data_IF_476499658898
#
_entry.id   IF_476499658898
#
_cell.length_a   1.000
_cell.length_b   1.000
_cell.length_c   1.000
_cell.angle_alpha   90.00
_cell.angle_beta   90.00
_cell.angle_gamma   90.00
#
_symmetry.space_group_name_H-M   'P 1'
#
loop_
_entity.id
_entity.type
_entity.pdbx_description
1 polymer ?
#
# COMPACT_ATOMS: atom_id res chain seq x y z
N UNK A 1 5.32 41.25 -8.36
CA UNK A 1 5.25 41.29 -6.56
C UNK A 1 6.39 40.10 -6.39
N UNK A 2 6.18 39.63 -7.88
CA UNK A 2 7.29 37.93 -7.23
C UNK A 2 8.96 38.66 -7.66
N UNK A 3 8.92 39.80 -9.03
CA UNK A 3 10.12 40.34 -9.34
C UNK A 3 10.49 40.78 -7.97
N UNK A 4 10.11 41.82 -7.35
CA UNK A 4 10.68 42.69 -6.03
C UNK A 4 11.40 41.15 -5.09
N UNK A 5 10.31 39.97 -5.21
CA UNK A 5 11.29 38.88 -4.48
C UNK A 5 12.32 38.10 -4.77
N UNK A 6 13.00 37.82 -6.19
CA UNK A 6 13.89 37.44 -6.51
C UNK A 6 14.81 38.67 -6.60
N UNK A 7 14.61 39.82 -6.49
CA UNK A 7 15.93 40.53 -6.40
C UNK A 7 16.51 40.59 -4.75
N UNK A 8 15.24 40.46 -4.11
CA UNK A 8 15.45 40.63 -2.60
C UNK A 8 16.33 38.92 -2.49
N UNK A 9 16.26 37.53 -2.86
CA UNK A 9 16.52 37.01 -2.82
C UNK A 9 18.36 36.88 -3.75
N UNK A 10 18.34 37.29 -4.76
CA UNK A 10 19.69 37.18 -5.58
C UNK A 10 20.55 38.30 -4.32
N UNK A 11 19.81 39.39 -3.88
CA UNK A 11 20.69 40.35 -3.18
C UNK A 11 21.32 39.44 -2.37
N UNK A 12 20.42 38.50 -1.38
CA UNK A 12 20.76 38.32 0.23
C UNK A 12 21.54 36.55 -0.02
N UNK A 13 21.78 36.01 -1.45
CA UNK A 13 22.41 35.22 -1.61
C UNK A 13 23.72 35.72 -2.11
N UNK A 14 23.70 36.35 -2.56
CA UNK A 14 25.34 37.10 -2.72
C UNK A 14 26.27 37.63 -1.59
N UNK A 15 25.54 38.22 -0.53
CA UNK A 15 25.76 39.01 0.50
C UNK A 15 25.68 38.25 1.58
N UNK A 16 27.35 38.42 2.78
CA UNK A 16 27.08 37.01 3.83
C UNK A 16 26.20 37.66 4.62
N UNK A 17 25.42 36.48 4.95
CA UNK A 17 24.52 36.13 6.08
C UNK A 17 24.54 36.54 7.24
N UNK A 18 25.50 37.03 7.77
CA UNK A 18 25.97 38.65 8.95
C UNK A 18 25.03 39.89 8.48
N UNK A 19 24.66 39.87 7.09
CA UNK A 19 24.61 41.39 7.24
C UNK A 19 23.05 41.40 7.22
N UNK A 20 22.94 42.69 8.13
CA UNK A 20 21.58 43.04 9.04
C UNK A 20 20.62 43.18 7.89
N UNK A 21 20.57 43.81 6.95
CA UNK A 21 19.83 44.26 5.92
C UNK A 21 18.75 42.32 5.71
N UNK A 22 19.60 41.45 5.37
CA UNK A 22 19.58 40.08 5.17
C UNK A 22 19.25 39.06 6.28
N UNK A 23 19.43 39.27 7.83
CA UNK A 23 19.18 38.50 8.85
C UNK A 23 17.75 37.62 8.93
N UNK A 24 16.63 38.52 9.13
CA UNK A 24 15.28 38.22 8.71
C UNK A 24 14.97 36.79 7.62
N UNK A 25 15.47 37.42 6.92
CA UNK A 25 15.48 36.42 5.25
C UNK A 25 15.84 35.10 5.80
N UNK A 26 17.26 35.31 6.02
CA UNK A 26 18.05 33.59 6.32
C UNK A 26 17.34 32.75 8.00
N UNK A 27 16.89 34.05 8.62
CA UNK A 27 16.18 33.54 9.70
C UNK A 27 15.18 32.68 9.28
N UNK A 28 14.05 33.06 8.42
CA UNK A 28 12.57 32.50 7.90
C UNK A 28 13.08 31.13 7.43
N UNK A 29 14.59 31.35 6.62
CA UNK A 29 15.29 30.10 5.48
C UNK A 29 15.74 28.84 6.89
N UNK A 30 16.40 29.46 8.02
CA UNK A 30 16.52 28.53 9.01
C UNK A 30 15.43 27.17 9.55
N UNK A 31 14.55 28.46 9.69
CA UNK A 31 13.03 27.83 10.61
C UNK A 31 12.07 27.25 9.76
N UNK A 32 12.01 27.36 8.28
CA UNK A 32 11.56 26.86 6.97
C UNK A 32 12.20 25.70 6.65
N UNK A 33 13.61 25.25 7.05
CA UNK A 33 14.64 23.93 6.32
C UNK A 33 14.47 23.59 7.61
N UNK A 34 14.42 24.01 9.11
CA UNK A 34 14.28 22.65 10.29
C UNK A 34 13.17 22.43 10.33
N UNK A 35 12.31 22.95 10.61
CA UNK A 35 10.89 22.36 10.41
C UNK A 35 10.69 21.51 9.87
N UNK A 36 10.56 21.79 7.53
CA UNK A 36 10.94 20.76 7.23
C UNK A 36 12.12 19.56 7.31
N UNK A 37 12.81 19.65 7.75
CA UNK A 37 13.90 18.13 8.13
C UNK A 37 13.05 17.50 9.35
N UNK A 38 12.25 17.99 10.13
CA UNK A 38 11.64 17.57 11.53
C UNK A 38 10.74 16.46 10.45
N UNK A 39 9.84 17.14 9.90
CA UNK A 39 8.95 16.83 9.01
C UNK A 39 9.16 15.30 8.23
N UNK A 40 10.10 15.61 7.49
CA UNK A 40 10.71 14.35 6.76
C UNK A 40 11.43 13.74 7.54
N UNK A 41 11.91 13.55 8.44
CA UNK A 41 12.49 13.03 9.70
C UNK A 41 11.34 12.13 10.28
N UNK A 42 10.60 12.94 10.57
CA UNK A 42 9.41 12.20 11.44
C UNK A 42 8.86 11.27 10.46
N UNK A 43 8.44 11.81 8.90
CA UNK A 43 7.77 10.91 8.44
C UNK A 43 8.68 9.35 7.91
N UNK A 44 9.87 9.53 7.47
CA UNK A 44 11.00 8.94 7.93
C UNK A 44 11.11 7.59 8.70
N UNK A 45 11.18 8.22 9.69
CA UNK A 45 10.57 7.07 11.04
C UNK A 45 9.61 6.24 11.06
N UNK A 46 8.63 6.88 10.70
CA UNK A 46 7.07 6.55 10.93
C UNK A 46 6.85 5.18 9.71
N UNK A 47 7.63 5.99 8.55
CA UNK A 47 7.76 4.66 7.41
C UNK A 47 8.78 3.64 7.86
N UNK A 48 9.76 4.02 8.92
CA UNK A 48 10.45 2.68 9.18
C UNK A 48 10.39 1.49 10.35
N UNK A 49 8.76 2.81 11.30
CA UNK A 49 8.51 1.28 12.03
C UNK A 49 6.93 0.69 11.01
N UNK A 50 6.76 1.29 10.33
CA UNK A 50 5.59 0.61 9.52
C UNK A 50 6.51 -0.51 8.62
N UNK A 51 7.39 -0.75 7.97
CA UNK A 51 7.74 -1.01 7.62
C UNK A 51 8.56 -2.24 8.16
N UNK A 52 9.33 -1.84 9.49
CA UNK A 52 9.13 -3.41 10.36
C UNK A 52 8.19 -4.22 11.04
N UNK A 53 7.44 -3.79 10.98
CA UNK A 53 5.88 -4.12 11.70
C UNK A 53 5.33 -5.33 10.35
N UNK A 54 5.59 -4.63 9.15
CA UNK A 54 4.92 -5.88 7.60
C UNK A 54 5.98 -6.48 7.72
N UNK A 55 7.76 -6.20 8.23
CA UNK A 55 8.62 -7.43 7.97
C UNK A 55 8.77 -7.93 8.70
N UNK A 56 8.23 -8.06 9.84
CA UNK A 56 7.69 -9.42 11.36
C UNK A 56 6.46 -9.88 10.68
N UNK A 57 5.07 -9.59 9.90
CA UNK A 57 3.91 -9.88 9.48
C UNK A 57 4.90 -10.80 8.08
N UNK A 58 5.33 -10.44 6.96
CA UNK A 58 6.20 -11.03 6.48
C UNK A 58 6.76 -12.56 6.37
N UNK A 59 7.62 -12.07 7.55
CA UNK A 59 8.49 -13.42 8.34
C UNK A 59 7.87 -14.38 9.10
N UNK A 60 6.98 -14.44 9.57
CA UNK A 60 5.42 -14.88 10.43
C UNK A 60 4.76 -16.03 8.89
N UNK A 61 4.32 -14.86 8.47
CA UNK A 61 3.82 -15.67 6.77
C UNK A 61 4.90 -16.88 5.95
N UNK A 62 6.29 -16.20 6.31
CA UNK A 62 7.03 -17.37 5.60
C UNK A 62 7.26 -18.52 5.75
N UNK A 63 7.51 -18.33 7.34
CA UNK A 63 7.58 -19.47 8.40
C UNK A 63 6.45 -20.34 8.73
N UNK A 64 5.28 -19.37 8.22
CA UNK A 64 3.99 -20.71 8.00
C UNK A 64 4.21 -21.66 6.47
N UNK A 65 4.18 -20.51 5.64
CA UNK A 65 4.31 -21.61 4.54
C UNK A 65 5.67 -22.27 4.44
N UNK A 66 6.92 -22.46 5.10
CA UNK A 66 7.91 -22.78 5.37
C UNK A 66 7.74 -24.27 6.37
N UNK A 67 6.68 -23.99 7.31
CA UNK A 67 5.63 -24.97 7.95
C UNK A 67 5.05 -26.16 7.20
N UNK A 68 4.07 -25.50 6.24
CA UNK A 68 3.39 -25.62 5.43
C UNK A 68 4.09 -26.76 4.56
N UNK A 69 5.14 -26.58 3.56
CA UNK A 69 6.01 -26.71 3.10
C UNK A 69 6.75 -27.89 3.94
N UNK A 70 6.97 -28.64 4.84
CA UNK A 70 7.62 -29.83 5.36
C UNK A 70 6.96 -30.97 4.71
N UNK A 71 7.56 -31.59 4.18
CA UNK A 71 7.08 -32.97 3.54
C UNK A 71 6.13 -34.02 4.42
N UNK A 72 6.66 -34.65 5.30
CA UNK A 72 5.69 -34.39 6.97
C UNK A 72 4.03 -34.18 7.03
N UNK A 73 4.20 -32.72 7.22
CA UNK A 73 3.07 -32.15 6.97
C UNK A 73 1.88 -32.04 5.56
N UNK A 74 2.81 -32.01 4.69
CA UNK A 74 2.33 -31.86 3.46
C UNK A 74 0.82 -33.28 2.84
N UNK A 75 1.99 -34.45 3.43
CA UNK A 75 1.36 -35.72 3.65
C UNK A 75 -0.27 -36.09 4.13
N UNK A 76 0.15 -35.06 5.21
CA UNK A 76 -1.40 -34.91 6.28
C UNK A 76 -2.52 -34.15 5.37
N UNK A 77 -2.18 -33.17 4.41
CA UNK A 77 -2.97 -32.39 3.76
C UNK A 77 -2.85 -32.76 2.63
N UNK A 78 -2.75 -34.08 2.02
CA UNK A 78 -3.39 -34.62 0.74
C UNK A 78 -4.98 -34.18 0.80
N UNK A 79 -5.02 -33.30 -0.80
CA UNK A 79 -6.63 -33.00 -0.50
C UNK A 79 -7.69 -34.40 -1.12
N UNK A 80 -8.05 -34.37 -0.34
CA UNK A 80 -9.16 -35.98 0.05
C UNK A 80 -10.33 -34.93 -0.83
N UNK A 81 -10.90 -34.87 -2.00
CA UNK A 81 -12.65 -34.44 -2.45
C UNK A 81 -13.43 -34.98 -1.24
N UNK A 82 -14.01 -33.61 -0.88
CA UNK A 82 -14.71 -33.89 -0.19
C UNK A 82 -16.09 -34.83 -0.89
N UNK A 83 -16.44 -35.92 -0.31
CA UNK A 83 -17.46 -36.70 -0.68
C UNK A 83 -19.25 -35.92 -0.92
N UNK A 84 -18.77 -35.02 -0.27
CA UNK A 84 -20.28 -34.17 -0.40
C UNK A 84 -20.58 -32.82 -1.23
N UNK A 85 -19.23 -32.73 -2.12
CA UNK A 85 -19.98 -32.34 -3.28
C UNK A 85 -20.12 -32.72 -4.45
N UNK A 86 -19.87 -34.40 -4.26
CA UNK A 86 -20.08 -35.17 -5.42
C UNK A 86 -21.42 -35.40 -5.58
N UNK A 87 -22.28 -35.29 -3.88
CA UNK A 87 -23.73 -36.06 -3.50
C UNK A 87 -24.76 -34.67 -4.03
N UNK A 88 -23.93 -33.61 -4.15
CA UNK A 88 -24.77 -32.57 -4.25
C UNK A 88 -25.00 -31.89 -5.51
N UNK A 89 -23.75 -32.01 -6.78
CA UNK A 89 -24.07 -32.05 -8.19
C UNK A 89 -24.54 -33.23 -8.80
N UNK A 90 -25.37 -34.30 -7.77
CA UNK A 90 -26.25 -35.37 -8.69
C UNK A 90 -27.55 -34.71 -8.39
N UNK A 91 -27.74 -33.66 -7.89
CA UNK A 91 -29.38 -33.08 -8.01
C UNK A 91 -29.80 -32.76 -9.20
N UNK A 92 -30.91 -33.22 -10.16
CA UNK A 92 -31.68 -32.91 -11.37
C UNK A 92 -31.87 -31.63 -11.00
N UNK A 93 -32.28 -31.16 -10.36
CA UNK A 93 -33.15 -29.97 -9.56
C UNK A 93 -32.33 -28.65 -9.77
N UNK A 94 -31.08 -28.97 -9.34
CA UNK A 94 -29.51 -27.97 -9.24
C UNK A 94 -29.58 -27.38 -10.68
N UNK A 95 -29.31 -28.61 -11.20
CA UNK A 95 -28.52 -28.41 -12.75
C UNK A 95 -29.47 -27.53 -13.51
N UNK A 96 -31.25 -28.46 -13.30
CA UNK A 96 -31.84 -26.97 -14.13
C UNK A 96 -32.26 -25.35 -13.94
N UNK A 97 -32.05 -25.38 -12.41
CA UNK A 97 -31.78 -23.96 -12.19
C UNK A 97 -30.88 -23.64 -12.35
N UNK A 98 -29.35 -23.81 -12.82
CA UNK A 98 -28.23 -23.17 -12.91
C UNK A 98 -28.19 -22.85 -14.83
N UNK A 99 -29.37 -24.17 -14.93
CA UNK A 99 -29.34 -23.53 -16.62
C UNK A 99 -30.44 -22.32 -17.01
N UNK A 100 -31.36 -22.36 -16.13
CA UNK A 100 -32.56 -21.17 -16.13
C UNK A 100 -31.62 -19.94 -15.82
N UNK A 101 -30.96 -19.72 -14.46
CA UNK A 101 -30.27 -18.86 -14.29
C UNK A 101 -29.51 -17.95 -15.66
N UNK A 102 -28.55 -19.05 -16.27
CA UNK A 102 -27.83 -18.95 -17.42
C UNK A 102 -28.76 -18.39 -18.42
N UNK A 103 -29.42 -18.82 -18.72
CA UNK A 103 -30.40 -18.54 -20.07
C UNK A 103 -31.01 -16.81 -20.17
N UNK A 104 -31.21 -16.58 -18.27
CA UNK A 104 -32.29 -15.62 -18.36
C UNK A 104 -30.64 -14.64 -18.63
N UNK A 105 -29.55 -14.62 -18.03
CA UNK A 105 -28.32 -13.69 -18.36
C UNK A 105 -28.40 -13.48 -19.83
N UNK A 106 -28.17 -14.46 -19.98
CA UNK A 106 -28.03 -14.54 -21.97
C UNK A 106 -28.93 -14.00 -22.96
N UNK A 107 -30.66 -13.92 -22.32
CA UNK A 107 -31.19 -13.18 -23.12
C UNK A 107 -31.47 -11.59 -22.61
N UNK A 108 -31.10 -11.31 -20.94
CA UNK A 108 -30.56 -9.84 -20.81
C UNK A 108 -29.37 -9.27 -21.80
N UNK A 109 -28.36 -9.98 -21.62
CA UNK A 109 -27.55 -9.78 -22.54
C UNK A 109 -27.60 -9.58 -23.99
N UNK A 110 -28.71 -9.66 -24.61
CA UNK A 110 -28.89 -9.80 -25.65
C UNK A 110 -30.23 -8.61 -26.13
N UNK A 111 -30.57 -8.34 -25.29
CA UNK A 111 -31.48 -7.08 -25.19
C UNK A 111 -30.89 -5.40 -25.13
N UNK A 112 -29.69 -5.64 -24.39
CA UNK A 112 -28.53 -4.46 -24.48
C UNK A 112 -27.90 -4.37 -25.53
#
# INVERSE_FOLDING_TARGET
MFERWIDIVAMCTGLPMSAPACRPFWENVMYASAALGLLLAGWAIWKFIDYRLKYAAALRAQAERERVADPETMKQHTWVEPADIAADVTDPHLAQKIRDELEQRRRQNLRG
#
